data_IF_429669587619
#
_entry.id   IF_429669587619
#
_cell.length_a   1.000
_cell.length_b   1.000
_cell.length_c   1.000
_cell.angle_alpha   90.00
_cell.angle_beta   90.00
_cell.angle_gamma   90.00
#
_symmetry.space_group_name_H-M   'P 1'
#
loop_
_entity.id
_entity.type
_entity.pdbx_description
1 polymer ?
#
# COMPACT_ATOMS: atom_id res chain seq x y z
N UNK A 1 -18.05 22.80 74.66
CA UNK A 1 -16.91 22.98 74.16
C UNK A 1 -16.19 22.04 72.56
N UNK A 2 -16.02 22.90 71.42
CA UNK A 2 -15.41 21.86 70.03
C UNK A 2 -13.98 22.43 70.09
N UNK A 3 -13.34 21.23 69.57
CA UNK A 3 -12.65 21.40 68.36
C UNK A 3 -12.40 22.39 67.74
N UNK A 4 -11.50 22.99 67.31
CA UNK A 4 -10.75 23.80 66.53
C UNK A 4 -10.58 23.41 64.77
N UNK A 5 -11.16 23.82 63.71
CA UNK A 5 -11.35 23.51 62.34
C UNK A 5 -9.71 23.61 61.83
N UNK A 6 -8.66 22.56 62.22
CA UNK A 6 -7.37 22.70 61.03
C UNK A 6 -7.55 23.17 59.93
N UNK A 7 -7.20 24.79 59.39
CA UNK A 7 -7.19 24.59 57.92
C UNK A 7 -5.99 24.24 57.50
N UNK A 8 -5.70 23.79 55.86
CA UNK A 8 -4.85 23.13 55.75
C UNK A 8 -3.70 24.03 55.25
N UNK A 9 -2.49 23.64 56.00
CA UNK A 9 -1.13 24.72 55.66
C UNK A 9 -0.39 23.87 54.42
N UNK A 10 -0.83 24.77 53.39
CA UNK A 10 0.20 24.61 52.11
C UNK A 10 1.16 24.79 52.08
N UNK A 11 2.15 23.60 52.40
CA UNK A 11 3.50 22.98 52.64
C UNK A 11 4.40 23.64 51.12
N UNK A 12 5.15 25.08 51.60
CA UNK A 12 6.11 25.59 50.65
C UNK A 12 6.69 24.55 49.80
N UNK A 13 7.32 23.87 50.25
CA UNK A 13 8.13 22.54 49.44
C UNK A 13 7.00 22.09 48.24
N UNK A 14 5.58 22.27 48.09
CA UNK A 14 4.63 21.90 47.44
C UNK A 14 4.73 22.89 46.41
N UNK A 15 4.41 23.72 46.52
CA UNK A 15 4.53 24.95 45.71
C UNK A 15 6.10 25.50 44.75
N UNK A 16 7.17 24.99 45.46
CA UNK A 16 8.26 24.91 45.21
C UNK A 16 8.63 23.89 43.81
N UNK A 17 8.17 22.52 44.05
CA UNK A 17 8.03 21.84 42.61
C UNK A 17 7.32 21.99 41.76
N UNK A 18 5.86 22.40 42.20
CA UNK A 18 4.91 22.78 41.11
C UNK A 18 5.70 23.80 40.19
N UNK A 19 6.21 24.66 40.92
CA UNK A 19 7.27 26.02 40.15
C UNK A 19 8.25 25.27 39.27
N UNK A 20 9.04 24.26 39.76
CA UNK A 20 10.27 23.90 39.11
C UNK A 20 9.66 23.16 38.13
N UNK A 21 8.70 21.83 38.36
CA UNK A 21 7.62 21.38 37.09
C UNK A 21 7.51 22.15 35.67
N UNK A 22 6.63 23.23 36.15
CA UNK A 22 6.24 24.49 35.30
C UNK A 22 7.91 24.89 34.20
N UNK A 23 8.68 24.99 34.96
CA UNK A 23 9.81 25.62 34.30
C UNK A 23 10.36 24.51 33.19
N UNK A 24 10.89 23.23 33.57
CA UNK A 24 10.48 22.00 32.91
C UNK A 24 10.06 21.86 31.74
N UNK A 25 8.25 21.83 32.15
CA UNK A 25 7.74 21.83 30.94
C UNK A 25 7.81 22.96 29.62
N UNK A 26 8.07 23.88 30.03
CA UNK A 26 8.27 25.12 29.28
C UNK A 26 9.42 25.32 28.45
N UNK A 27 11.07 24.67 28.99
CA UNK A 27 11.85 24.46 28.97
C UNK A 27 11.86 23.33 27.25
N UNK A 28 10.93 22.32 27.54
CA UNK A 28 10.79 20.66 26.51
C UNK A 28 9.85 21.36 25.65
N UNK A 29 9.04 22.23 26.06
CA UNK A 29 8.04 22.55 24.43
C UNK A 29 8.92 23.50 24.12
N UNK A 30 9.74 24.60 24.28
CA UNK A 30 10.70 25.72 23.76
C UNK A 30 11.63 24.27 22.95
N UNK A 31 12.27 23.93 23.23
CA UNK A 31 13.00 22.78 23.06
C UNK A 31 12.97 22.36 21.42
N UNK A 32 10.94 21.43 21.81
CA UNK A 32 10.51 21.03 20.87
C UNK A 32 9.66 21.93 19.79
N UNK A 33 9.54 23.08 19.80
CA UNK A 33 9.53 24.65 19.29
C UNK A 33 10.67 24.65 18.01
N UNK A 34 11.69 24.65 18.91
CA UNK A 34 12.89 24.98 18.44
C UNK A 34 13.45 23.97 17.49
N UNK A 35 13.18 22.47 17.58
CA UNK A 35 13.60 21.46 16.46
C UNK A 35 12.27 21.18 16.08
N UNK A 36 11.10 21.40 15.85
CA UNK A 36 10.10 21.74 14.49
C UNK A 36 10.55 22.70 13.89
N UNK A 37 10.86 23.95 13.98
CA UNK A 37 11.47 24.94 13.15
C UNK A 37 12.62 24.84 12.60
N UNK A 38 13.72 24.28 13.10
CA UNK A 38 15.07 23.63 12.33
C UNK A 38 14.63 22.51 11.51
N UNK A 39 13.77 21.59 11.49
CA UNK A 39 12.93 20.67 10.91
C UNK A 39 12.40 21.72 9.58
N UNK A 40 11.77 22.27 9.95
CA UNK A 40 10.75 22.68 9.29
C UNK A 40 11.77 23.65 7.53
N UNK A 41 13.05 24.80 8.65
CA UNK A 41 13.80 25.14 7.58
C UNK A 41 14.48 24.03 7.04
N UNK A 42 14.99 23.20 7.18
CA UNK A 42 15.64 22.37 6.40
C UNK A 42 14.66 21.53 5.43
N UNK A 43 13.21 21.23 5.76
CA UNK A 43 12.84 20.90 4.46
C UNK A 43 11.92 21.86 3.63
N UNK A 44 12.17 23.02 3.91
CA UNK A 44 11.64 24.67 2.99
C UNK A 44 13.37 24.41 1.77
N UNK A 45 14.13 24.29 2.52
CA UNK A 45 15.32 24.09 1.76
C UNK A 45 15.77 23.20 1.11
N UNK A 46 15.23 21.51 1.10
CA UNK A 46 14.94 20.56 0.42
C UNK A 46 13.70 20.52 -0.46
N UNK A 47 12.72 21.40 -0.27
CA UNK A 47 11.50 21.27 -0.93
C UNK A 47 12.34 22.58 -2.34
N UNK A 48 13.01 23.79 -1.62
CA UNK A 48 13.38 24.50 -3.22
C UNK A 48 14.56 23.89 -3.78
N UNK A 49 15.53 23.41 -3.31
CA UNK A 49 16.32 22.73 -4.08
C UNK A 49 15.54 21.46 -5.00
N UNK A 50 15.02 20.96 -4.51
CA UNK A 50 14.43 19.80 -5.66
C UNK A 50 13.21 20.74 -6.56
N UNK A 51 12.41 21.56 -6.43
CA UNK A 51 12.41 22.73 -7.22
C UNK A 51 13.18 23.40 -7.92
N UNK A 52 14.10 23.90 -7.98
CA UNK A 52 15.17 24.79 -8.47
C UNK A 52 15.39 23.25 -9.78
N UNK A 53 16.02 22.23 -9.09
CA UNK A 53 16.58 20.97 -9.95
C UNK A 53 15.24 20.53 -10.91
N UNK A 54 14.37 20.17 -10.64
CA UNK A 54 12.95 19.99 -11.31
C UNK A 54 12.35 20.85 -12.90
N UNK A 55 13.09 22.42 -12.43
CA UNK A 55 13.06 23.40 -13.37
C UNK A 55 13.79 23.68 -14.21
N UNK A 56 15.24 23.46 -13.72
CA UNK A 56 16.18 23.27 -14.77
C UNK A 56 16.59 21.98 -15.44
N UNK A 57 16.10 20.91 -15.12
CA UNK A 57 15.52 19.71 -15.79
C UNK A 57 14.64 20.16 -16.93
N UNK A 58 14.09 20.80 -17.31
CA UNK A 58 12.50 21.30 -18.45
C UNK A 58 13.09 22.45 -19.18
N UNK A 59 14.34 23.24 -19.32
CA UNK A 59 15.08 24.03 -19.92
C UNK A 59 16.31 23.82 -20.84
N UNK A 60 17.04 22.55 -20.70
CA UNK A 60 18.21 22.26 -21.05
C UNK A 60 18.10 21.26 -22.08
N UNK A 61 17.26 21.10 -23.48
CA UNK A 61 17.54 20.25 -24.85
C UNK A 61 18.52 21.03 -25.74
N UNK A 62 19.61 21.04 -25.54
CA UNK A 62 20.81 21.47 -26.35
C UNK A 62 22.47 20.60 -25.83
N UNK A 63 22.99 20.08 -26.34
CA UNK A 63 24.50 19.68 -26.72
C UNK A 63 25.30 18.84 -25.70
N UNK A 64 25.61 17.50 -26.18
CA UNK A 64 26.35 16.84 -25.03
C UNK A 64 27.95 17.15 -24.65
N UNK A 65 28.39 17.20 -23.39
CA UNK A 65 29.70 16.70 -23.52
C UNK A 65 30.08 16.43 -21.73
N UNK A 66 31.17 15.18 -21.33
CA UNK A 66 31.62 14.22 -20.50
C UNK A 66 31.49 14.03 -19.12
N UNK A 67 30.83 13.11 -18.55
CA UNK A 67 31.71 12.40 -17.51
C UNK A 67 32.03 13.60 -15.87
N UNK A 68 31.98 12.98 -15.46
CA UNK A 68 31.19 12.01 -13.81
C UNK A 68 31.49 12.42 -12.76
N UNK A 69 30.56 11.95 -12.06
CA UNK A 69 30.70 11.04 -10.12
C UNK A 69 29.67 11.36 -10.01
N UNK A 70 29.54 9.73 -9.35
CA UNK A 70 28.82 9.98 -7.70
C UNK A 70 27.13 9.66 -7.31
N UNK A 71 26.71 8.50 -7.48
CA UNK A 71 25.70 7.96 -6.23
C UNK A 71 25.06 8.71 -5.72
N UNK A 72 23.69 8.93 -6.12
CA UNK A 72 22.88 9.09 -5.26
C UNK A 72 21.85 8.58 -5.94
N UNK A 73 20.55 7.36 -5.16
CA UNK A 73 19.83 7.01 -5.26
C UNK A 73 19.22 6.22 -6.09
N UNK A 74 20.00 4.72 -6.61
CA UNK A 74 19.35 3.98 -6.94
C UNK A 74 17.20 3.98 -6.58
N UNK A 75 16.81 3.83 -5.45
CA UNK A 75 15.67 3.72 -5.11
C UNK A 75 14.62 4.92 -5.87
N UNK A 76 15.21 6.17 -6.47
CA UNK A 76 14.01 6.92 -6.92
C UNK A 76 14.00 6.44 -8.67
N UNK A 77 15.25 6.08 -8.83
CA UNK A 77 14.97 5.74 -9.93
C UNK A 77 14.40 4.10 -10.61
N UNK A 78 13.87 3.29 -9.49
CA UNK A 78 13.54 2.44 -9.44
C UNK A 78 11.65 2.19 -10.11
N UNK A 79 11.05 3.49 -9.41
CA UNK A 79 9.51 3.84 -10.03
C UNK A 79 9.47 4.61 -11.51
N UNK A 80 10.88 5.11 -11.97
CA UNK A 80 10.56 5.39 -13.31
C UNK A 80 11.43 4.51 -14.05
N UNK A 81 11.94 4.00 -14.24
CA UNK A 81 13.08 2.81 -14.85
C UNK A 81 12.40 1.76 -15.36
N UNK A 82 11.27 1.32 -15.10
CA UNK A 82 10.09 0.31 -15.75
C UNK A 82 9.38 0.81 -17.07
N UNK A 83 9.79 1.97 -17.61
CA UNK A 83 8.82 2.71 -18.18
C UNK A 83 9.77 2.07 -19.70
N UNK A 84 9.82 0.98 -20.13
CA UNK A 84 10.16 1.03 -21.88
C UNK A 84 9.61 1.97 -22.56
N UNK A 85 10.08 3.15 -23.57
CA UNK A 85 9.19 3.49 -24.52
C UNK A 85 8.31 2.97 -24.79
N UNK A 86 6.75 3.01 -24.20
CA UNK A 86 5.69 2.47 -24.48
C UNK A 86 5.20 3.28 -25.87
N UNK A 87 5.30 1.95 -26.64
CA UNK A 87 4.87 2.67 -28.53
C UNK A 87 3.72 3.86 -28.81
N UNK A 88 2.67 3.60 -27.51
CA UNK A 88 1.43 3.78 -27.00
C UNK A 88 1.84 4.94 -25.80
N UNK A 89 1.54 5.68 -25.82
CA UNK A 89 1.38 6.89 -24.51
C UNK A 89 -0.18 7.08 -24.86
N UNK A 90 -1.36 6.06 -23.96
CA UNK A 90 -2.32 6.79 -23.92
C UNK A 90 -3.05 7.65 -22.47
N UNK A 91 -2.02 8.33 -21.61
CA UNK A 91 -2.46 8.52 -20.91
C UNK A 91 -3.31 9.96 -20.85
N UNK A 92 -3.23 10.28 -22.15
CA UNK A 92 -4.44 11.30 -21.98
C UNK A 92 -5.59 11.09 -22.76
N UNK A 93 -5.70 9.79 -23.25
CA UNK A 93 -6.90 9.48 -23.89
C UNK A 93 -7.98 9.19 -23.04
N UNK A 94 -9.45 9.61 -23.91
CA UNK A 94 -10.79 9.54 -22.92
C UNK A 94 -11.21 7.82 -22.85
N UNK A 95 -11.94 8.19 -21.89
CA UNK A 95 -12.52 6.96 -22.19
C UNK A 95 -13.44 6.40 -23.32
N UNK A 96 -14.14 7.09 -24.06
CA UNK A 96 -14.74 6.95 -25.43
C UNK A 96 -13.60 6.62 -26.30
N UNK A 97 -12.59 7.07 -26.26
CA UNK A 97 -11.58 7.00 -27.40
C UNK A 97 -10.71 5.23 -27.17
N UNK A 98 -10.68 4.93 -25.88
CA UNK A 98 -10.57 3.54 -25.27
C UNK A 98 -11.10 3.05 -25.39
N UNK A 99 -12.25 3.22 -25.22
CA UNK A 99 -13.49 2.08 -26.02
C UNK A 99 -13.32 1.89 -27.25
N UNK A 100 -13.77 3.25 -27.79
CA UNK A 100 -14.03 2.79 -29.54
C UNK A 100 -12.87 2.08 -30.12
N UNK A 101 -11.52 2.42 -29.74
CA UNK A 101 -10.21 1.60 -30.29
C UNK A 101 -10.51 -0.02 -29.72
N UNK A 102 -11.17 0.23 -28.93
CA UNK A 102 -11.03 -1.40 -28.34
C UNK A 102 -12.17 -1.84 -29.11
N UNK A 103 -13.00 -1.26 -29.66
CA UNK A 103 -14.39 -2.31 -30.28
C UNK A 103 -13.82 -1.99 -31.80
N UNK A 104 -13.23 -1.08 -32.45
CA UNK A 104 -13.09 -0.96 -33.91
C UNK A 104 -11.59 -1.12 -34.31
N UNK A 105 -10.38 -1.24 -33.81
CA UNK A 105 -8.99 -1.66 -34.11
C UNK A 105 -8.81 -3.06 -34.07
N UNK A 106 -7.83 -3.36 -34.91
CA UNK A 106 -7.48 -4.97 -34.63
C UNK A 106 -5.58 -4.79 -34.40
N UNK A 107 -5.34 -3.71 -33.94
CA UNK A 107 -3.92 -3.77 -33.96
C UNK A 107 -3.72 -4.17 -32.46
N UNK A 108 -2.99 -5.17 -32.11
CA UNK A 108 -2.71 -6.30 -31.46
C UNK A 108 -1.86 -5.66 -30.42
N UNK A 109 -0.59 -4.60 -30.44
CA UNK A 109 -0.18 -3.93 -29.29
C UNK A 109 -0.69 -2.64 -29.30
N UNK A 110 -2.04 -2.40 -29.61
CA UNK A 110 -2.56 -0.79 -29.51
C UNK A 110 -3.49 -1.23 -28.40
N UNK A 111 -4.38 -2.74 -29.08
CA UNK A 111 -5.46 -2.94 -27.94
C UNK A 111 -4.69 -3.68 -26.32
N UNK A 112 -3.79 -4.03 -26.74
CA UNK A 112 -2.65 -4.26 -25.44
C UNK A 112 -2.59 -3.01 -24.59
N UNK A 113 -1.93 -1.88 -24.87
CA UNK A 113 -2.02 -0.54 -24.47
C UNK A 113 -3.19 -0.07 -23.89
N UNK A 114 -3.95 -0.48 -24.82
CA UNK A 114 -5.55 0.48 -24.05
C UNK A 114 -6.48 -0.26 -23.14
N UNK A 115 -6.02 -1.52 -23.38
CA UNK A 115 -6.18 -2.54 -21.92
C UNK A 115 -5.32 -2.25 -20.58
N UNK A 116 -3.70 -1.93 -20.82
CA UNK A 116 -3.21 -1.63 -19.33
C UNK A 116 -3.43 -0.20 -19.20
N UNK A 117 -4.37 0.76 -19.99
CA UNK A 117 -4.43 2.06 -19.54
C UNK A 117 -5.64 2.01 -18.69
N UNK A 118 -6.78 1.34 -19.11
CA UNK A 118 -8.15 1.02 -18.55
C UNK A 118 -7.43 -0.03 -17.17
N UNK A 119 -7.07 -0.56 -16.83
CA UNK A 119 -6.42 -1.19 -15.97
C UNK A 119 -5.47 -0.31 -14.78
N UNK A 120 -4.68 0.70 -15.19
CA UNK A 120 -3.84 1.55 -14.47
C UNK A 120 -5.13 2.46 -14.42
N UNK A 121 -5.58 3.07 -14.68
CA UNK A 121 -7.05 4.34 -14.37
C UNK A 121 -7.66 3.64 -13.02
N UNK A 122 -8.32 2.38 -13.48
CA UNK A 122 -9.21 1.45 -12.86
C UNK A 122 -8.50 1.20 -10.99
N UNK A 123 -7.26 1.19 -10.77
CA UNK A 123 -6.70 0.95 -9.89
C UNK A 123 -6.35 2.33 -9.33
N UNK A 124 -5.90 3.12 -9.62
CA UNK A 124 -5.82 4.47 -9.24
C UNK A 124 -7.27 4.90 -8.95
N UNK A 125 -8.77 4.73 -8.87
CA UNK A 125 -9.63 5.16 -9.11
C UNK A 125 -10.27 3.83 -7.72
N UNK A 126 -9.49 2.84 -7.55
CA UNK A 126 -10.34 1.94 -6.42
C UNK A 126 -9.57 2.44 -5.23
N UNK A 127 -8.13 2.89 -5.42
CA UNK A 127 -7.27 3.67 -4.57
C UNK A 127 -7.89 4.94 -4.04
N UNK A 128 -7.89 5.72 -4.60
CA UNK A 128 -8.92 6.79 -4.58
C UNK A 128 -10.16 7.00 -3.73
N UNK A 129 -10.83 5.65 -4.38
CA UNK A 129 -12.30 5.13 -3.58
C UNK A 129 -12.14 4.89 -1.97
N UNK A 130 -10.94 3.88 -2.24
CA UNK A 130 -11.01 3.28 -0.88
C UNK A 130 -10.34 4.56 0.54
N UNK A 131 -9.58 5.05 -0.30
CA UNK A 131 -9.05 6.43 1.00
C UNK A 131 -10.30 7.93 1.29
N UNK A 132 -10.73 7.60 -0.05
CA UNK A 132 -11.83 8.56 -0.07
C UNK A 132 -13.53 7.94 0.65
N UNK A 133 -13.50 6.22 0.82
CA UNK A 133 -14.87 5.63 1.29
C UNK A 133 -14.27 6.31 3.20
N UNK A 134 -13.26 6.14 3.38
CA UNK A 134 -13.11 6.15 5.32
C UNK A 134 -13.64 7.63 5.32
N UNK A 135 -13.14 8.55 4.64
CA UNK A 135 -13.34 10.24 4.90
C UNK A 135 -15.07 10.08 4.72
N UNK A 136 -15.81 9.80 4.08
CA UNK A 136 -17.49 9.60 3.96
C UNK A 136 -17.91 9.31 5.16
N UNK A 137 -17.24 7.93 5.89
CA UNK A 137 -17.29 7.34 6.78
C UNK A 137 -17.35 8.21 8.24
N UNK A 138 -16.45 9.10 8.49
CA UNK A 138 -16.22 10.22 8.81
C UNK A 138 -17.17 11.19 8.51
N UNK A 139 -17.61 11.85 8.01
CA UNK A 139 -18.36 12.95 7.60
C UNK A 139 -19.72 12.52 8.44
N UNK A 140 -19.88 10.96 8.39
CA UNK A 140 -21.57 10.44 9.51
C UNK A 140 -21.65 10.85 10.91
N UNK A 141 -20.10 10.76 11.22
CA UNK A 141 -20.14 11.06 12.69
C UNK A 141 -20.21 12.79 12.80
N UNK A 142 -21.32 13.30 12.34
CA UNK A 142 -22.31 14.16 12.95
C UNK A 142 -22.21 15.11 14.28
N UNK A 143 -21.25 14.78 15.25
CA UNK A 143 -21.07 14.97 16.58
C UNK A 143 -19.94 15.59 16.97
N UNK A 144 -19.75 16.93 17.68
CA UNK A 144 -18.61 17.49 18.12
C UNK A 144 -17.79 16.91 18.84
N UNK A 145 -16.81 16.39 18.83
CA UNK A 145 -16.19 15.78 20.04
C UNK A 145 -15.89 16.34 21.40
N UNK A 146 -16.12 17.47 21.25
CA UNK A 146 -15.82 18.25 22.76
C UNK A 146 -17.35 17.90 23.61
N UNK A 147 -18.35 16.93 23.47
CA UNK A 147 -19.67 16.89 23.85
C UNK A 147 -18.99 15.29 24.60
N UNK A 148 -18.44 14.70 23.79
CA UNK A 148 -17.89 12.99 24.06
C UNK A 148 -16.68 13.37 25.25
N UNK A 149 -15.68 14.05 25.20
CA UNK A 149 -14.66 14.23 26.36
C UNK A 149 -14.77 14.92 28.01
N UNK A 150 -16.50 15.62 28.06
CA UNK A 150 -17.14 16.16 29.36
C UNK A 150 -17.69 14.35 29.87
N UNK A 151 -18.06 13.87 29.58
CA UNK A 151 -18.65 12.01 29.74
C UNK A 151 -17.92 11.51 30.28
N UNK A 152 -16.54 11.52 30.29
CA UNK A 152 -15.26 10.15 30.41
C UNK A 152 -14.57 10.38 32.13
N UNK A 153 -15.17 11.61 32.46
CA UNK A 153 -14.49 12.38 33.98
C UNK A 153 -15.41 11.73 35.00
N UNK A 154 -16.36 10.82 35.14
CA UNK A 154 -16.87 10.68 36.50
C UNK A 154 -16.95 8.96 35.84
N UNK A 155 -16.26 8.05 35.86
CA UNK A 155 -16.01 6.24 36.06
C UNK A 155 -14.89 5.94 35.80
N UNK A 156 -14.27 6.19 36.69
CA UNK A 156 -13.04 4.82 36.83
C UNK A 156 -13.74 3.57 36.28
N UNK A 157 -12.42 3.10 35.64
CA UNK A 157 -11.62 1.87 36.21
C UNK A 157 -11.35 0.86 34.87
N UNK A 158 -10.23 0.80 34.59
CA UNK A 158 -9.29 -0.18 34.13
C UNK A 158 -9.24 -0.82 32.57
N UNK A 159 -8.37 -0.07 31.46
CA UNK A 159 -8.39 -1.08 29.81
C UNK A 159 -7.57 -0.14 29.41
N UNK A 160 -6.26 -1.00 29.19
CA UNK A 160 -4.93 -0.89 28.56
C UNK A 160 -5.51 -0.04 26.62
N UNK A 161 -4.69 1.59 26.58
CA UNK A 161 -4.74 1.88 25.60
C UNK A 161 -3.89 1.40 24.43
N UNK A 162 -4.29 0.78 23.56
CA UNK A 162 -3.42 0.10 22.68
C UNK A 162 -3.67 1.26 21.61
N UNK A 163 -2.08 2.09 20.98
CA UNK A 163 -2.53 2.64 20.21
C UNK A 163 -2.89 2.79 18.69
N UNK A 164 -3.77 3.12 18.19
CA UNK A 164 -4.23 2.85 16.89
C UNK A 164 -3.85 3.37 15.43
N UNK A 165 -3.00 4.46 15.97
CA UNK A 165 -2.07 4.78 14.53
C UNK A 165 -0.94 3.45 14.15
N UNK A 166 -1.07 3.14 14.68
CA UNK A 166 0.51 1.50 14.78
C UNK A 166 -0.10 0.87 13.68
N UNK A 167 -1.67 0.26 14.10
CA UNK A 167 -1.95 -0.71 13.20
C UNK A 167 -2.49 -0.56 11.67
N UNK A 168 -2.77 0.74 11.15
CA UNK A 168 -2.91 1.19 9.84
C UNK A 168 -1.52 0.81 8.98
N UNK A 169 -0.45 1.55 9.59
CA UNK A 169 0.88 1.45 8.80
C UNK A 169 1.49 0.04 9.01
N UNK A 170 1.35 -1.16 9.57
CA UNK A 170 1.55 -2.54 9.56
C UNK A 170 0.57 -3.04 8.60
N UNK A 171 -1.16 -2.82 8.00
CA UNK A 171 -1.45 -3.12 7.12
C UNK A 171 -0.99 -3.08 5.65
N UNK A 172 -0.41 -2.14 5.51
CA UNK A 172 -0.01 -1.67 4.31
C UNK A 172 1.10 -2.77 3.50
N UNK A 173 2.01 -3.40 4.21
CA UNK A 173 2.74 -3.91 4.01
C UNK A 173 2.64 -5.45 4.49
N UNK A 174 1.74 -5.48 4.68
CA UNK A 174 1.35 -6.94 5.42
C UNK A 174 1.57 -7.90 4.34
N UNK A 175 2.02 -9.28 4.54
CA UNK A 175 2.32 -10.11 2.96
C UNK A 175 0.80 -11.41 3.26
N UNK A 176 0.13 -11.53 2.77
CA UNK A 176 -1.45 -12.07 2.95
C UNK A 176 -1.57 -12.72 1.60
N UNK A 177 -2.13 -14.32 2.10
CA UNK A 177 -1.57 -15.69 0.96
C UNK A 177 -3.30 -16.25 1.47
N UNK A 178 -3.66 -16.30 0.42
CA UNK A 178 -5.17 -17.30 0.70
C UNK A 178 -5.21 -18.22 -0.76
N UNK A 179 -6.60 -19.42 -0.22
CA UNK A 179 -6.56 -20.59 -1.25
C UNK A 179 -8.07 -20.20 -1.40
N UNK A 180 -8.70 -20.42 -2.61
CA UNK A 180 -9.94 -20.50 -2.29
C UNK A 180 -10.09 -22.30 -3.81
N UNK A 181 -11.28 -23.32 -3.19
CA UNK A 181 -11.71 -24.08 -4.31
C UNK A 181 -12.68 -23.49 -5.16
N UNK A 182 -12.40 -23.96 -6.81
CA UNK A 182 -13.50 -23.71 -7.44
C UNK A 182 -14.10 -24.73 -8.11
N UNK A 183 -15.21 -24.81 -8.50
CA UNK A 183 -15.50 -25.20 -9.61
C UNK A 183 -15.91 -24.95 -10.95
N UNK A 184 -15.31 -25.78 -12.28
CA UNK A 184 -15.58 -24.90 -13.52
C UNK A 184 -16.83 -25.62 -14.02
N UNK A 185 -16.78 -24.01 -15.13
CA UNK A 185 -18.66 -24.74 -15.44
C UNK A 185 -19.12 -25.40 -16.67
N UNK A 186 -17.90 -26.02 -16.76
CA UNK A 186 -18.27 -27.60 -17.74
C UNK A 186 -18.31 -28.71 -16.73
N UNK A 187 -17.79 -28.92 -15.62
CA UNK A 187 -18.05 -29.86 -14.63
C UNK A 187 -19.49 -29.99 -13.71
N UNK A 188 -20.00 -28.68 -13.82
CA UNK A 188 -21.45 -28.48 -13.15
C UNK A 188 -22.58 -29.47 -12.94
N UNK A 189 -22.65 -30.14 -14.30
CA UNK A 189 -23.38 -31.49 -14.65
C UNK A 189 -22.86 -32.47 -14.39
N UNK A 190 -21.73 -32.93 -14.02
CA UNK A 190 -21.21 -34.59 -13.24
C UNK A 190 -21.04 -34.17 -11.88
N UNK A 191 -21.93 -34.41 -11.30
CA UNK A 191 -22.12 -34.53 -9.52
C UNK A 191 -21.43 -35.81 -8.72
N UNK A 192 -21.77 -36.48 -9.57
CA UNK A 192 -20.52 -38.03 -8.41
C UNK A 192 -18.95 -37.75 -8.28
N UNK A 193 -18.56 -36.68 -9.12
CA UNK A 193 -17.04 -37.06 -9.43
C UNK A 193 -16.44 -35.43 -10.04
N UNK A 194 -16.71 -34.64 -9.49
CA UNK A 194 -16.11 -33.32 -9.98
C UNK A 194 -15.37 -32.94 -8.96
N UNK A 195 -13.73 -33.10 -9.73
CA UNK A 195 -12.31 -32.77 -9.21
C UNK A 195 -12.56 -30.91 -9.20
N UNK A 196 -12.51 -30.70 -7.90
CA UNK A 196 -12.45 -29.16 -7.79
C UNK A 196 -10.77 -28.26 -8.23
N UNK A 197 -10.77 -27.18 -8.63
CA UNK A 197 -10.09 -26.20 -8.89
C UNK A 197 -9.52 -25.57 -7.88
N UNK A 198 -8.13 -25.13 -7.68
CA UNK A 198 -7.87 -24.18 -6.55
C UNK A 198 -7.39 -23.02 -7.16
N UNK A 199 -8.05 -21.74 -6.42
CA UNK A 199 -6.85 -20.09 -6.50
C UNK A 199 -6.26 -19.81 -5.62
N UNK A 200 -5.43 -19.46 -5.97
CA UNK A 200 -4.25 -18.72 -4.98
C UNK A 200 -4.39 -17.52 -5.05
N UNK A 201 -3.71 -16.80 -4.11
CA UNK A 201 -3.18 -15.47 -4.24
C UNK A 201 -2.45 -15.34 -3.34
N UNK A 202 -1.43 -14.31 -3.62
CA UNK A 202 -0.46 -13.67 -2.67
C UNK A 202 -0.80 -11.70 -2.78
N UNK A 203 -1.26 -11.22 -1.86
CA UNK A 203 -1.43 -9.92 -1.83
C UNK A 203 -0.15 -9.45 -0.80
N UNK A 204 0.47 -8.40 -1.66
CA UNK A 204 1.50 -7.52 -0.81
C UNK A 204 0.75 -6.15 -0.63
N UNK A 205 0.23 -5.93 0.72
CA UNK A 205 -0.53 -5.21 1.23
C UNK A 205 -1.78 -5.33 0.68
N UNK A 206 -2.74 -4.42 -0.07
CA UNK A 206 -4.17 -4.50 -0.49
C UNK A 206 -4.03 -5.10 -1.65
N UNK A 207 -2.70 -4.97 -2.74
CA UNK A 207 -2.95 -5.30 -3.80
C UNK A 207 -1.79 -6.93 -4.26
N UNK A 208 -2.48 -7.62 -5.36
CA UNK A 208 -2.19 -9.20 -5.68
C UNK A 208 -0.71 -8.75 -6.47
N UNK A 209 -0.27 -9.93 -6.00
CA UNK A 209 1.49 -9.59 -6.74
C UNK A 209 1.37 -10.87 -7.47
N UNK A 210 0.85 -12.50 -6.64
CA UNK A 210 0.97 -13.40 -7.48
C UNK A 210 -0.13 -13.81 -7.39
N UNK A 211 -0.49 -14.86 -8.42
CA UNK A 211 -2.14 -15.98 -8.15
C UNK A 211 -1.18 -16.64 -9.05
N UNK A 212 -1.96 -17.82 -8.61
CA UNK A 212 -2.06 -19.52 -9.42
C UNK A 212 -3.37 -19.88 -9.41
N UNK A 213 -3.71 -20.51 -10.50
CA UNK A 213 -4.99 -21.53 -10.68
C UNK A 213 -4.54 -22.58 -11.14
N UNK A 214 -4.77 -23.97 -9.84
CA UNK A 214 -4.64 -25.35 -10.46
C UNK A 214 -5.74 -25.65 -10.83
N UNK A 215 -6.19 -26.41 -12.10
CA UNK A 215 -6.85 -27.48 -12.46
C UNK A 215 -6.48 -28.74 -12.52
N UNK A 216 -7.43 -29.56 -12.16
CA UNK A 216 -7.50 -30.82 -12.44
C UNK A 216 -6.27 -31.46 -13.57
N UNK A 217 -6.77 -31.20 -14.77
CA UNK A 217 -6.86 -31.53 -15.94
C UNK A 217 -6.08 -30.45 -16.69
N UNK A 218 -5.59 -29.60 -16.22
CA UNK A 218 -4.59 -28.34 -16.93
C UNK A 218 -3.40 -28.07 -15.94
N UNK A 219 -2.49 -27.62 -17.04
CA UNK A 219 -1.07 -27.27 -16.68
C UNK A 219 -1.43 -26.03 -15.50
N UNK A 220 -0.42 -25.51 -14.36
CA UNK A 220 -0.95 -24.67 -13.54
C UNK A 220 -1.17 -23.23 -14.18
N UNK A 221 -1.63 -22.82 -13.87
CA UNK A 221 -2.04 -21.39 -14.47
C UNK A 221 -0.88 -20.29 -13.46
N UNK A 222 0.55 -19.73 -13.84
CA UNK A 222 1.02 -18.89 -13.21
C UNK A 222 0.90 -17.06 -13.82
N UNK A 223 0.53 -16.46 -12.47
CA UNK A 223 0.23 -14.97 -13.16
C UNK A 223 0.98 -14.13 -11.65
N UNK A 224 2.16 -13.29 -12.28
CA UNK A 224 2.71 -11.75 -11.45
C UNK A 224 2.04 -10.71 -12.23
N UNK A 225 2.35 -9.78 -11.26
CA UNK A 225 1.52 -8.56 -10.86
C UNK A 225 2.68 -7.60 -11.90
N UNK A 226 2.56 -6.85 -12.74
CA UNK A 226 3.29 -6.64 -14.05
C UNK A 226 2.99 -7.17 -15.67
N UNK A 227 3.30 -8.37 -15.56
CA UNK A 227 3.00 -8.97 -16.61
C UNK A 227 1.89 -9.39 -17.08
N UNK A 228 1.31 -10.00 -16.39
CA UNK A 228 -0.11 -10.54 -15.69
C UNK A 228 -1.39 -9.86 -15.71
N UNK A 229 -1.16 -8.38 -15.19
CA UNK A 229 -1.99 -7.05 -14.59
C UNK A 229 -3.53 -7.54 -15.72
N UNK A 230 -3.76 -7.95 -16.56
CA UNK A 230 -4.71 -8.03 -17.10
C UNK A 230 -5.36 -9.45 -17.02
N UNK A 231 -5.27 -10.38 -16.71
CA UNK A 231 -4.83 -11.64 -16.03
C UNK A 231 -5.26 -11.83 -14.40
N UNK A 232 -5.31 -10.83 -13.52
CA UNK A 232 -5.26 -10.85 -12.35
C UNK A 232 -6.37 -10.15 -11.79
N UNK A 233 -6.58 -10.66 -10.75
CA UNK A 233 -7.39 -10.10 -9.84
C UNK A 233 -7.43 -8.84 -9.76
N UNK A 234 -8.31 -7.85 -9.84
CA UNK A 234 -8.11 -6.54 -9.92
C UNK A 234 -8.83 -5.59 -8.93
N UNK A 235 -9.33 -6.30 -8.31
CA UNK A 235 -10.19 -5.95 -6.28
C UNK A 235 -8.76 -5.49 -5.30
N UNK A 236 -9.24 -4.78 -4.86
CA UNK A 236 -7.91 -4.97 -3.58
C UNK A 236 -8.22 -5.81 -2.20
N UNK A 237 -7.40 -6.27 -1.67
CA UNK A 237 -7.83 -7.01 -0.72
C UNK A 237 -9.10 -7.21 0.20
N UNK A 238 -9.23 -6.04 0.69
CA UNK A 238 -10.58 -5.34 1.20
C UNK A 238 -11.88 -5.37 0.55
N UNK A 239 -11.56 -5.41 -0.82
CA UNK A 239 -12.80 -5.28 -1.96
C UNK A 239 -13.04 -7.01 -2.54
N UNK A 240 -12.09 -7.63 -2.30
CA UNK A 240 -12.24 -9.01 -2.65
C UNK A 240 -13.09 -9.88 -0.96
N UNK A 241 -13.35 -9.70 -0.28
CA UNK A 241 -13.70 -10.62 0.67
C UNK A 241 -12.93 -11.76 1.42
N UNK A 242 -12.25 -12.00 0.71
CA UNK A 242 -11.03 -13.22 0.81
C UNK A 242 -10.63 -13.15 2.61
N UNK A 243 -10.67 -11.89 3.39
CA UNK A 243 -10.36 -11.76 4.76
C UNK A 243 -11.37 -12.11 5.55
N UNK A 244 -12.89 -12.28 5.13
CA UNK A 244 -13.94 -12.81 5.83
C UNK A 244 -14.46 -14.07 5.99
N UNK A 245 -13.14 -14.45 4.65
CA UNK A 245 -14.06 -15.87 4.60
C UNK A 245 -13.27 -17.08 4.85
N UNK A 246 -13.92 -17.93 6.05
CA UNK A 246 -13.03 -18.62 6.99
C UNK A 246 -12.50 -19.89 5.69
N UNK A 247 -11.43 -20.22 6.51
CA UNK A 247 -10.18 -20.70 5.99
C UNK A 247 -9.97 -20.96 4.57
N UNK A 248 -10.03 -19.27 4.32
CA UNK A 248 -9.23 -19.15 2.75
C UNK A 248 -7.98 -18.58 3.18
N UNK A 249 -7.49 -17.89 4.44
CA UNK A 249 -6.41 -17.62 4.71
C UNK A 249 -5.23 -18.65 4.72
N UNK A 250 -4.30 -18.87 4.37
CA UNK A 250 -3.12 -19.94 4.06
C UNK A 250 -1.80 -18.96 5.23
N UNK A 251 -0.79 -20.12 5.05
CA UNK A 251 0.42 -19.28 5.85
C UNK A 251 1.47 -18.94 3.82
N UNK A 252 2.42 -18.59 4.33
CA UNK A 252 3.25 -18.50 3.31
C UNK A 252 3.76 -19.25 2.96
N UNK A 253 4.48 -20.50 3.72
CA UNK A 253 5.06 -21.59 3.34
C UNK A 253 4.03 -22.69 2.40
N UNK A 254 3.17 -22.47 2.78
CA UNK A 254 1.79 -23.13 2.14
C UNK A 254 1.72 -22.98 0.86
N UNK A 255 2.11 -21.65 0.50
CA UNK A 255 1.68 -20.79 -0.84
C UNK A 255 3.02 -21.24 -1.62
N UNK A 256 3.98 -21.00 -0.99
CA UNK A 256 5.32 -21.05 -1.73
C UNK A 256 5.68 -22.33 -2.06
N UNK A 257 5.51 -23.48 -1.23
CA UNK A 257 5.57 -24.94 -1.77
C UNK A 257 4.88 -25.41 -3.48
N UNK A 258 3.32 -24.67 -3.32
CA UNK A 258 2.85 -25.26 -3.95
C UNK A 258 3.49 -24.33 -5.30
N UNK A 259 3.92 -22.92 -4.83
CA UNK A 259 3.99 -21.91 -6.45
C UNK A 259 5.55 -22.53 -7.07
N UNK A 260 6.52 -23.13 -6.21
CA UNK A 260 7.90 -23.65 -6.37
C UNK A 260 7.48 -24.67 -7.11
N UNK A 261 7.14 -25.87 -6.67
CA UNK A 261 6.24 -27.25 -7.18
C UNK A 261 5.57 -26.67 -8.62
N UNK A 262 5.24 -25.80 -8.88
CA UNK A 262 4.19 -25.37 -10.51
C UNK A 262 5.61 -24.35 -11.33
N UNK A 263 6.67 -24.32 -10.64
CA UNK A 263 7.15 -23.46 -11.59
C UNK A 263 7.43 -22.15 -11.43
N UNK A 264 6.59 -21.75 -10.62
CA UNK A 264 6.76 -20.07 -10.45
C UNK A 264 7.92 -19.37 -10.32
N UNK A 265 8.67 -20.04 -9.50
CA UNK A 265 10.20 -19.85 -9.26
C UNK A 265 11.08 -18.82 -10.67
N UNK A 266 11.01 -19.81 -11.81
CA UNK A 266 11.03 -19.76 -12.67
C UNK A 266 10.69 -18.56 -13.72
N UNK A 267 9.02 -19.04 -13.61
CA UNK A 267 8.35 -17.85 -14.05
C UNK A 267 8.82 -16.35 -13.83
N UNK A 268 9.08 -16.21 -12.19
CA UNK A 268 8.93 -14.94 -11.58
C UNK A 268 10.57 -14.34 -12.21
N UNK A 269 11.56 -14.91 -12.10
CA UNK A 269 12.91 -14.97 -12.44
C UNK A 269 12.85 -14.53 -13.92
N UNK A 270 12.61 -15.39 -14.66
CA UNK A 270 11.94 -14.46 -16.37
C UNK A 270 11.69 -12.95 -16.81
N UNK A 271 10.64 -12.94 -15.84
CA UNK A 271 9.97 -12.11 -15.70
C UNK A 271 10.31 -10.65 -14.89
N UNK A 272 11.23 -10.80 -14.06
CA UNK A 272 12.48 -10.30 -13.54
C UNK A 272 13.47 -9.93 -14.76
N UNK A 273 14.29 -10.64 -15.46
CA UNK A 273 15.02 -10.39 -16.28
C UNK A 273 14.42 -9.61 -17.41
N UNK A 274 12.98 -10.31 -17.75
CA UNK A 274 12.36 -9.39 -18.89
C UNK A 274 12.02 -8.02 -18.48
N UNK A 275 12.42 -7.51 -17.53
CA UNK A 275 11.56 -6.28 -16.95
C UNK A 275 10.28 -6.50 -16.79
N UNK A 276 9.21 -7.44 -16.85
CA UNK A 276 7.80 -7.14 -17.05
C UNK A 276 7.41 -7.32 -15.70
N UNK A 277 8.26 -7.52 -15.37
CA UNK A 277 7.55 -7.95 -13.48
C UNK A 277 7.71 -6.41 -12.52
N UNK A 278 6.26 -6.41 -12.04
CA UNK A 278 6.55 -4.96 -11.27
C UNK A 278 7.09 -5.61 -10.01
N UNK A 279 7.89 -4.03 -9.18
CA UNK A 279 8.66 -4.48 -8.21
C UNK A 279 7.83 -4.58 -6.93
N UNK A 280 7.85 -5.71 -6.27
CA UNK A 280 7.22 -6.40 -4.77
C UNK A 280 7.64 -7.00 -4.47
N UNK A 281 7.56 -7.97 -3.46
CA UNK A 281 7.91 -8.07 -1.50
C UNK A 281 8.11 -9.64 -2.88
N UNK A 282 7.79 -10.12 -3.24
CA UNK A 282 8.12 -11.58 -4.09
C UNK A 282 9.20 -11.27 -5.02
N UNK A 283 9.37 -10.10 -5.89
CA UNK A 283 10.71 -10.12 -6.32
C UNK A 283 11.57 -9.54 -5.61
N UNK A 284 11.63 -8.78 -4.63
CA UNK A 284 12.50 -8.11 -3.41
C UNK A 284 12.87 -9.91 -2.79
N UNK A 285 11.68 -10.66 -2.32
CA UNK A 285 12.24 -11.99 -1.77
C UNK A 285 13.25 -13.02 -3.09
N UNK A 286 13.07 -12.82 -4.41
CA UNK A 286 13.56 -13.94 -5.31
C UNK A 286 14.98 -12.99 -5.40
N UNK A 287 15.56 -11.52 -5.16
CA UNK A 287 16.65 -11.30 -5.40
C UNK A 287 17.27 -11.87 -4.03
N UNK A 288 16.96 -11.94 -2.65
CA UNK A 288 17.87 -12.53 -1.85
C UNK A 288 18.18 -13.81 -1.51
N UNK A 289 17.47 -14.45 -2.57
CA UNK A 289 17.79 -15.85 -2.59
C UNK A 289 18.79 -16.07 -3.91
N UNK A 290 18.45 -15.63 -4.94
CA UNK A 290 19.98 -15.18 -5.88
C UNK A 290 21.25 -14.44 -5.08
N UNK A 291 21.24 -14.06 -4.32
CA UNK A 291 22.60 -13.76 -3.33
C UNK A 291 23.21 -15.03 -2.84
#
# INVERSE_FOLDING_TARGET
MLPPCNAPSVDPTILQDELNLQSEIERQEESRRLAAAEQERRDRELALRIARSEGELVSEETTPTEAPLLRRTQQVQSQQAIQAPKKYDLSKWKYAELRDTINTSCDIELLEACREEFHRRLKVYHAWKAKNRKRNDEEQQRAPRAITEHAEHVGASKGLLVPVTRQCAVEIKAQRYFRIPFIRPSDHYKELQTKKGWWYAHFDGQWIARQMELHPDKPPVLLIAGKDDTEMCELSLNETGLTRKQGAEILSRQFEEVWEQCGGLEYLKRAVESRQARPTHATAKLQHRLR
#
